data_IF_043693684374
#
_entry.id   IF_043693684374
#
_cell.length_a   1.000
_cell.length_b   1.000
_cell.length_c   1.000
_cell.angle_alpha   90.00
_cell.angle_beta   90.00
_cell.angle_gamma   90.00
#
_symmetry.space_group_name_H-M   'P 1'
#
loop_
_entity.id
_entity.type
_entity.pdbx_description
1 polymer ?
#
# COMPACT_ATOMS: atom_id res chain seq x y z
N UNK A 1 6.54 -38.51 13.55
CA UNK A 1 6.09 -38.11 12.57
C UNK A 1 5.67 -36.83 13.27
N UNK A 2 6.31 -35.57 12.42
CA UNK A 2 5.98 -34.43 12.88
C UNK A 2 4.89 -34.10 11.67
N UNK A 3 3.22 -33.69 11.88
CA UNK A 3 2.24 -33.18 11.96
C UNK A 3 2.41 -31.71 11.85
N UNK A 4 2.62 -31.31 10.97
CA UNK A 4 2.74 -29.31 10.93
C UNK A 4 1.64 -29.05 10.48
N UNK A 5 0.97 -28.25 11.52
CA UNK A 5 -0.08 -27.85 11.18
C UNK A 5 0.04 -25.97 10.92
N UNK A 6 -0.03 -26.36 9.51
CA UNK A 6 0.15 -25.23 8.13
C UNK A 6 -1.25 -24.48 8.43
N UNK A 7 -1.73 -23.93 9.75
CA UNK A 7 -2.75 -23.16 9.77
C UNK A 7 -1.79 -21.46 9.00
N UNK A 8 -2.68 -20.99 8.18
CA UNK A 8 -2.21 -19.85 7.88
C UNK A 8 -2.12 -18.74 8.87
N UNK A 9 -1.41 -18.20 9.37
CA UNK A 9 -1.33 -17.07 10.38
C UNK A 9 -2.56 -15.75 9.78
N UNK A 10 -3.82 -15.99 10.70
CA UNK A 10 -4.24 -15.35 10.62
C UNK A 10 -3.80 -13.62 10.85
N UNK A 11 -3.94 -13.14 9.60
CA UNK A 11 -3.55 -11.85 9.28
C UNK A 11 -4.21 -10.95 10.55
N UNK A 12 -3.93 -10.84 11.68
CA UNK A 12 -4.15 -9.77 13.02
C UNK A 12 -4.44 -8.32 11.95
N UNK A 13 -5.45 -7.90 12.14
CA UNK A 13 -6.14 -6.26 11.71
C UNK A 13 -5.37 -5.41 11.48
N UNK A 14 -4.42 -5.50 10.62
CA UNK A 14 -3.06 -4.49 10.79
C UNK A 14 -3.14 -3.58 11.31
N UNK A 15 -2.23 -2.95 12.73
CA UNK A 15 -2.17 -1.61 13.05
C UNK A 15 -1.73 -0.69 11.78
N UNK A 16 -1.58 -0.98 10.52
CA UNK A 16 -1.52 -0.36 9.63
C UNK A 16 -3.19 0.37 9.16
N UNK A 17 -3.84 -0.73 9.12
CA UNK A 17 -5.58 0.10 8.73
C UNK A 17 -6.05 0.98 9.94
N UNK A 18 -5.21 0.93 11.39
CA UNK A 18 -5.36 1.84 11.79
C UNK A 18 -5.26 3.30 11.57
N UNK A 19 -3.69 3.10 10.60
CA UNK A 19 -3.32 4.65 10.59
C UNK A 19 -3.79 5.53 9.57
N UNK A 20 -4.71 4.96 8.62
CA UNK A 20 -5.94 5.44 8.23
C UNK A 20 -6.61 6.20 8.63
N UNK A 21 -7.27 6.04 10.33
CA UNK A 21 -8.06 6.89 10.94
C UNK A 21 -7.32 7.65 11.97
N UNK A 22 -5.98 7.78 12.03
CA UNK A 22 -5.11 8.59 12.89
C UNK A 22 -5.04 9.67 13.03
N UNK A 23 -5.08 10.64 13.20
CA UNK A 23 -4.67 12.34 13.33
C UNK A 23 -3.49 12.02 13.93
N UNK A 24 -2.16 12.79 13.50
CA UNK A 24 -1.68 14.02 13.81
C UNK A 24 -0.48 13.51 14.97
N UNK A 25 -0.93 13.12 16.17
CA UNK A 25 -0.14 13.37 17.49
C UNK A 25 1.26 12.27 18.01
N UNK A 26 1.41 11.21 16.64
CA UNK A 26 2.92 10.65 16.87
C UNK A 26 3.24 10.39 15.33
N UNK A 27 3.80 11.21 14.37
CA UNK A 27 4.59 11.17 13.30
C UNK A 27 5.66 10.38 13.24
N UNK A 28 5.88 8.92 12.59
CA UNK A 28 7.35 8.27 12.28
C UNK A 28 7.81 9.11 11.83
N UNK A 29 9.33 9.03 12.32
CA UNK A 29 10.41 9.91 11.27
C UNK A 29 11.25 8.60 10.40
N UNK A 30 11.56 9.18 9.31
CA UNK A 30 11.94 8.57 8.48
C UNK A 30 13.15 8.78 8.10
N UNK A 31 14.11 8.02 8.54
CA UNK A 31 15.77 7.87 8.22
C UNK A 31 16.08 8.57 6.92
N UNK A 32 17.43 9.10 6.59
CA UNK A 32 18.00 8.83 5.37
C UNK A 32 19.11 8.44 5.55
N UNK A 33 19.73 7.44 4.49
CA UNK A 33 21.19 6.71 4.55
C UNK A 33 22.63 7.94 4.54
N UNK A 34 23.91 8.03 4.07
CA UNK A 34 24.36 8.65 4.02
C UNK A 34 24.50 8.77 2.13
N UNK A 35 23.54 8.03 1.41
CA UNK A 35 23.41 7.98 0.57
C UNK A 35 22.19 9.20 -0.49
N UNK A 36 21.72 9.75 0.88
CA UNK A 36 20.46 10.19 0.33
C UNK A 36 19.32 9.44 0.14
N UNK A 37 19.44 8.45 0.66
CA UNK A 37 17.97 7.01 0.54
C UNK A 37 17.38 6.96 1.47
N UNK A 38 15.87 6.60 1.32
CA UNK A 38 14.83 7.00 2.84
C UNK A 38 15.60 5.17 2.84
N UNK A 39 15.78 4.94 4.83
CA UNK A 39 16.20 3.90 4.66
C UNK A 39 15.73 3.57 6.37
N UNK A 40 15.62 2.92 6.88
CA UNK A 40 15.69 2.24 8.14
C UNK A 40 14.11 2.02 8.51
N UNK A 41 13.58 1.51 9.91
CA UNK A 41 12.37 1.31 10.21
C UNK A 41 11.59 1.97 10.27
N UNK A 42 11.69 3.49 9.87
CA UNK A 42 10.79 4.30 9.51
C UNK A 42 10.40 4.21 7.91
N UNK A 43 11.28 3.95 7.24
CA UNK A 43 10.96 3.81 5.77
C UNK A 43 10.52 2.01 5.61
N UNK A 44 10.08 1.10 6.34
CA UNK A 44 9.78 0.06 6.11
C UNK A 44 8.21 -0.04 6.55
N UNK A 45 7.90 0.72 7.65
CA UNK A 45 6.77 1.22 8.00
C UNK A 45 5.70 2.11 6.62
N UNK A 46 6.78 2.99 6.43
CA UNK A 46 6.01 4.08 5.16
C UNK A 46 5.56 3.35 3.67
N UNK A 47 6.74 2.81 3.67
CA UNK A 47 6.26 1.49 2.30
C UNK A 47 5.62 0.82 2.23
N UNK A 48 4.87 0.20 3.49
CA UNK A 48 4.21 -1.04 3.81
C UNK A 48 2.85 -0.13 3.82
N UNK A 49 2.98 1.27 4.09
CA UNK A 49 1.73 1.90 4.76
C UNK A 49 0.89 2.44 3.21
N UNK A 50 2.17 3.03 2.26
CA UNK A 50 1.94 3.77 0.87
C UNK A 50 1.34 2.21 0.40
N UNK A 51 1.53 0.82 0.71
CA UNK A 51 0.52 -0.16 -0.66
C UNK A 51 -0.56 0.09 0.79
N UNK A 52 -1.29 0.42 1.55
CA UNK A 52 -2.71 0.71 2.22
C UNK A 52 -3.22 1.49 1.67
N UNK A 53 -2.78 2.84 1.45
CA UNK A 53 -3.46 4.11 1.62
C UNK A 53 -3.65 4.20 -0.22
N UNK A 54 -2.46 3.46 -1.13
CA UNK A 54 -2.94 3.17 -2.12
C UNK A 54 -4.25 2.19 -3.10
N UNK A 55 -4.19 0.85 -2.06
CA UNK A 55 -5.25 -0.08 -2.20
C UNK A 55 -6.57 0.12 -1.78
N UNK A 56 -6.78 1.18 -0.04
CA UNK A 56 -7.49 2.19 -0.20
C UNK A 56 -8.52 3.57 -0.96
N UNK A 57 -7.21 4.16 -0.96
CA UNK A 57 -7.84 5.68 -2.25
C UNK A 57 -8.00 5.43 -3.60
N UNK A 58 -6.95 4.41 -4.73
CA UNK A 58 -7.40 3.97 -5.87
C UNK A 58 -7.84 3.23 -6.19
N UNK A 59 -9.00 3.61 -7.27
CA UNK A 59 -9.70 2.63 -7.86
C UNK A 59 -9.51 1.65 -8.31
N UNK A 60 -9.58 0.69 -8.86
CA UNK A 60 -9.37 -0.65 -10.02
C UNK A 60 -9.46 0.11 -11.30
N UNK A 61 -10.51 0.94 -11.41
CA UNK A 61 -10.45 1.14 -12.54
C UNK A 61 -9.64 2.13 -13.49
N UNK A 62 -8.51 2.69 -12.30
CA UNK A 62 -7.10 2.81 -12.91
C UNK A 62 -6.13 1.72 -13.62
N UNK A 63 -6.41 1.77 -14.90
CA UNK A 63 -5.29 0.70 -15.39
C UNK A 63 -3.78 1.42 -15.31
N UNK A 64 -3.59 2.68 -15.08
CA UNK A 64 -1.89 3.03 -14.93
C UNK A 64 -2.06 4.13 -14.38
N UNK A 65 -0.78 4.54 -13.40
CA UNK A 65 -1.14 4.82 -12.37
C UNK A 65 -0.71 6.71 -13.05
N UNK A 66 -0.21 6.55 -14.19
CA UNK A 66 -0.64 7.86 -14.99
C UNK A 66 -1.55 8.20 -15.19
N UNK A 67 -2.99 7.52 -15.11
CA UNK A 67 -3.71 8.28 -15.32
C UNK A 67 -4.78 8.54 -14.27
N UNK A 68 -4.17 8.20 -13.23
CA UNK A 68 -4.89 8.65 -11.37
C UNK A 68 -4.92 10.36 -11.69
N UNK A 69 -5.88 10.58 -10.83
CA UNK A 69 -5.79 12.43 -10.95
C UNK A 69 -4.84 13.06 -9.89
N UNK A 70 -4.17 14.24 -10.30
CA UNK A 70 -2.92 14.58 -9.20
C UNK A 70 -3.80 14.86 -8.14
N UNK A 71 -4.80 15.38 -8.37
CA UNK A 71 -5.99 15.89 -6.85
C UNK A 71 -5.78 14.67 -5.81
N UNK A 72 -6.15 13.41 -6.09
CA UNK A 72 -6.04 11.96 -5.20
C UNK A 72 -4.86 11.89 -4.88
N UNK A 73 -3.39 11.73 -5.42
CA UNK A 73 -2.31 12.05 -5.42
C UNK A 73 -1.54 12.78 -4.30
N UNK A 74 -1.90 14.06 -4.44
CA UNK A 74 -2.03 15.29 -3.95
C UNK A 74 -2.47 14.61 -2.04
N UNK A 75 -3.92 14.25 -2.09
CA UNK A 75 -4.68 14.24 -0.99
C UNK A 75 -4.00 13.23 -0.46
N UNK A 76 -3.70 11.82 -0.71
CA UNK A 76 -2.85 11.08 -0.15
C UNK A 76 -0.91 11.52 0.20
N UNK A 77 -0.56 11.92 -0.31
CA UNK A 77 0.33 12.66 -0.35
C UNK A 77 0.54 13.51 1.33
N UNK A 78 -0.75 13.97 1.37
CA UNK A 78 -0.75 15.49 2.36
C UNK A 78 -0.72 14.38 3.83
N UNK A 79 -1.94 13.66 3.55
CA UNK A 79 -2.38 12.32 4.43
C UNK A 79 -1.14 11.64 4.96
N UNK A 80 0.14 11.65 4.12
CA UNK A 80 1.07 10.48 4.48
C UNK A 80 1.99 11.34 5.13
N UNK A 81 2.05 12.91 4.72
CA UNK A 81 3.01 14.13 5.52
C UNK A 81 2.27 14.13 7.25
N UNK A 82 1.09 14.26 7.60
CA UNK A 82 0.65 14.24 9.01
C UNK A 82 0.66 12.91 9.58
N UNK A 83 1.03 11.79 8.59
CA UNK A 83 1.33 10.55 9.93
C UNK A 83 3.08 10.55 9.68
N UNK A 84 4.27 11.20 9.01
CA UNK A 84 5.05 10.75 8.72
C UNK A 84 5.96 12.32 8.75
N UNK A 85 7.46 12.24 9.89
CA UNK A 85 8.08 13.32 9.15
C UNK A 85 9.38 12.19 7.91
N UNK A 86 8.73 13.07 6.79
CA UNK A 86 9.65 13.21 5.61
C UNK A 86 10.57 14.27 5.60
N UNK A 87 11.72 13.59 4.81
CA UNK A 87 12.71 14.49 4.46
C UNK A 87 12.39 15.41 3.48
N UNK A 88 13.16 16.77 3.36
CA UNK A 88 12.83 17.41 1.45
C UNK A 88 13.27 16.52 0.23
N UNK A 89 12.66 17.10 -0.30
CA UNK A 89 12.38 16.17 -1.60
C UNK A 89 11.85 14.43 -1.80
N UNK A 90 11.72 13.93 -0.94
CA UNK A 90 11.18 12.90 -0.71
C UNK A 90 9.96 12.00 -1.59
N UNK A 91 9.06 13.52 -2.00
CA UNK A 91 7.44 13.30 -2.64
C UNK A 91 7.71 12.84 -3.87
N UNK A 92 9.15 12.46 -4.78
CA UNK A 92 8.69 12.37 -6.09
C UNK A 92 9.32 10.73 -5.38
N UNK A 93 10.15 10.16 -4.49
CA UNK A 93 10.22 8.55 -4.66
C UNK A 93 8.74 8.18 -3.55
N UNK A 94 8.67 9.23 -2.70
CA UNK A 94 6.62 8.84 -2.73
C UNK A 94 5.88 8.19 -3.68
N UNK A 95 5.92 9.08 -4.09
CA UNK A 95 4.69 9.11 -5.41
C UNK A 95 5.34 7.68 -6.76
N UNK A 96 6.61 7.40 -6.55
CA UNK A 96 7.05 6.59 -7.59
C UNK A 96 7.01 5.19 -6.74
N UNK A 97 7.26 4.58 -5.34
CA UNK A 97 6.75 4.03 -4.69
C UNK A 97 4.96 3.58 -4.76
N UNK A 98 4.52 4.34 -4.47
CA UNK A 98 2.87 4.70 -4.27
C UNK A 98 2.84 3.89 -6.22
N UNK A 99 3.16 4.45 -7.22
CA UNK A 99 2.87 4.14 -8.49
C UNK A 99 3.42 2.38 -8.41
N UNK A 100 4.52 2.25 -8.00
CA UNK A 100 4.61 0.71 -8.02
C UNK A 100 3.83 -0.08 -7.28
N UNK A 101 3.54 0.11 -5.74
CA UNK A 101 2.96 -0.64 -5.57
C UNK A 101 1.13 -0.82 -6.15
N UNK A 102 0.56 0.28 -6.67
CA UNK A 102 -0.44 0.33 -7.47
C UNK A 102 -0.91 -0.85 -8.59
N UNK A 103 0.73 -0.57 -8.98
CA UNK A 103 1.02 -1.90 -10.33
C UNK A 103 0.96 -3.19 -9.59
N UNK A 104 1.34 -3.25 -8.80
CA UNK A 104 1.77 -4.79 -7.84
C UNK A 104 0.38 -5.04 -7.51
N UNK A 105 -0.09 -4.18 -6.62
CA UNK A 105 -1.82 -5.00 -6.55
C UNK A 105 -2.52 -5.23 -7.42
N UNK A 106 -2.27 -4.25 -8.62
CA UNK A 106 -3.48 -4.70 -9.83
C UNK A 106 -2.33 -6.17 -10.35
N UNK A 107 -1.70 -6.61 -10.43
CA UNK A 107 -0.74 -7.88 -11.26
C UNK A 107 -0.90 -8.91 -10.21
N UNK A 108 -1.12 -8.81 -8.67
CA UNK A 108 -1.25 -9.37 -7.78
C UNK A 108 -2.97 -9.90 -7.56
N UNK A 109 -3.76 -8.85 -8.14
CA UNK A 109 -5.30 -9.34 -8.04
C UNK A 109 -5.10 -9.89 -9.38
N UNK A 110 -4.78 -10.03 -10.91
CA UNK A 110 -5.15 -10.29 -12.13
C UNK A 110 -4.77 -11.92 -12.03
N UNK A 111 -3.64 -11.64 -11.55
CA UNK A 111 -2.73 -13.55 -11.41
C UNK A 111 -3.65 -14.17 -10.33
N UNK A 112 -3.64 -14.04 -9.31
CA UNK A 112 -4.15 -14.49 -8.01
C UNK A 112 -5.78 -14.97 -8.32
N UNK A 113 -6.75 -13.82 -8.71
CA UNK A 113 -7.75 -13.60 -8.75
C UNK A 113 -8.73 -13.92 -10.28
N UNK A 114 -8.54 -12.91 -10.68
CA UNK A 114 -8.88 -12.56 -12.22
C UNK A 114 -8.53 -14.09 -12.97
N UNK A 115 -7.54 -14.22 -13.35
CA UNK A 115 -7.18 -15.06 -14.32
C UNK A 115 -7.58 -16.58 -13.50
N UNK A 116 -8.07 -16.55 -12.23
CA UNK A 116 -8.45 -17.97 -12.05
C UNK A 116 -10.00 -18.46 -11.90
N UNK A 117 -10.53 -17.16 -12.39
CA UNK A 117 -11.94 -16.70 -12.45
C UNK A 117 -12.69 -16.51 -13.68
N UNK A 118 -11.63 -16.56 -15.03
CA UNK A 118 -12.20 -15.54 -15.46
C UNK A 118 -13.44 -16.48 -16.48
N UNK A 119 -13.38 -18.31 -16.15
CA UNK A 119 -14.29 -19.02 -16.57
C UNK A 119 -15.63 -19.02 -15.82
N UNK A 120 -15.83 -18.25 -14.74
CA UNK A 120 -16.75 -18.24 -13.50
C UNK A 120 -16.97 -16.30 -13.14
N UNK A 121 -17.52 -15.36 -13.93
CA UNK A 121 -17.93 -14.53 -13.66
C UNK A 121 -18.73 -14.85 -11.98
N UNK A 122 -19.74 -15.48 -11.90
CA UNK A 122 -20.64 -14.90 -10.89
C UNK A 122 -19.58 -15.13 -9.74
N UNK A 123 -18.05 -15.74 -9.16
CA UNK A 123 -16.83 -15.76 -8.32
C UNK A 123 -16.14 -14.37 -8.56
N UNK A 124 -16.18 -13.54 -9.50
CA UNK A 124 -15.71 -12.33 -9.67
C UNK A 124 -16.59 -11.13 -9.08
N UNK A 125 -17.76 -12.12 -8.75
CA UNK A 125 -18.62 -10.80 -7.92
C UNK A 125 -18.71 -10.31 -6.59
N UNK A 126 -17.87 -11.04 -5.89
CA UNK A 126 -17.47 -10.81 -4.35
C UNK A 126 -15.95 -10.51 -4.60
N UNK A 127 -15.34 -9.36 -3.87
CA UNK A 127 -14.08 -9.23 -3.13
C UNK A 127 -13.66 -9.95 -2.82
N UNK A 128 -11.86 -10.33 -3.60
CA UNK A 128 -11.30 -11.49 -2.92
C UNK A 128 -11.61 -11.57 -1.36
N UNK A 129 -11.21 -12.51 -0.99
CA UNK A 129 -11.09 -12.74 0.45
C UNK A 129 -9.70 -12.29 1.27
N UNK A 130 -9.57 -11.26 2.33
CA UNK A 130 -8.20 -10.72 2.48
C UNK A 130 -7.73 -11.30 3.35
#
# INVERSE_FOLDING_TARGET
MDELDGRPRRREKTKKKMMLKKSGDHKVIVEVNELGVLAGKGWTELSNYLGVIVRDHVPIVYHDWRRVPLKLKNDMLTHIQDLFVLPTNSEKHILQTMGAAHKNFRCTLYTEFIAQHMDEPEKLSLPPNE
#
